data_IF_928642785619
#
_entry.id   IF_928642785619
#
_cell.length_a   1.000
_cell.length_b   1.000
_cell.length_c   1.000
_cell.angle_alpha   90.00
_cell.angle_beta   90.00
_cell.angle_gamma   90.00
#
_symmetry.space_group_name_H-M   'P 1'
#
loop_
_entity.id
_entity.type
_entity.pdbx_description
1 polymer ?
#
# COMPACT_ATOMS: atom_id res chain seq x y z
N UNK A 1 -4.43 22.88 0.38
CA UNK A 1 -3.56 22.18 -0.13
C UNK A 1 -2.64 20.81 0.38
N UNK A 2 -2.64 20.19 -0.49
CA UNK A 2 -1.88 18.27 -0.16
C UNK A 2 -0.40 18.66 0.43
N UNK A 3 -0.34 17.68 1.19
CA UNK A 3 0.76 17.43 2.02
C UNK A 3 1.51 15.84 2.07
N UNK A 4 2.57 15.57 2.62
CA UNK A 4 2.71 14.20 2.44
C UNK A 4 4.22 13.81 3.19
N UNK A 5 3.76 12.83 4.05
CA UNK A 5 4.99 11.95 4.57
C UNK A 5 5.84 10.55 4.56
N UNK A 6 6.75 10.93 4.16
CA UNK A 6 7.93 9.21 3.40
C UNK A 6 8.70 9.01 4.86
N UNK A 7 8.26 7.50 5.21
CA UNK A 7 8.73 7.01 6.90
C UNK A 7 9.18 5.67 6.27
N UNK A 8 10.00 5.04 6.98
CA UNK A 8 10.55 3.45 6.70
C UNK A 8 9.32 2.88 7.58
N UNK A 9 9.39 1.49 6.88
CA UNK A 9 8.72 0.23 7.47
C UNK A 9 9.62 -1.27 6.79
N UNK A 10 9.13 -2.46 8.05
CA UNK A 10 9.72 -3.65 7.96
C UNK A 10 10.05 -4.07 6.27
N UNK A 11 9.80 -2.87 5.41
CA UNK A 11 10.37 -3.79 3.74
C UNK A 11 10.71 -2.66 2.78
N UNK A 12 11.09 -1.49 3.48
CA UNK A 12 10.97 -0.41 2.96
C UNK A 12 10.81 0.91 3.29
N UNK A 13 10.85 1.44 2.17
CA UNK A 13 10.43 3.23 2.87
C UNK A 13 9.08 3.29 1.95
N UNK A 14 8.03 3.95 2.84
CA UNK A 14 6.47 3.78 2.00
C UNK A 14 6.35 5.46 2.37
N UNK A 15 5.22 6.17 1.56
CA UNK A 15 4.64 7.02 2.24
C UNK A 15 2.75 7.43 1.92
N UNK A 16 2.74 8.36 3.08
CA UNK A 16 1.58 8.95 2.84
C UNK A 16 0.98 10.27 2.70
N UNK A 17 0.25 10.46 1.56
CA UNK A 17 -0.58 11.83 1.14
C UNK A 17 -1.85 12.25 1.84
N UNK A 18 -2.10 13.72 2.17
CA UNK A 18 -3.30 13.87 2.48
C UNK A 18 -4.08 15.70 2.16
N UNK A 19 -4.65 15.88 2.58
CA UNK A 19 -5.38 17.10 2.96
C UNK A 19 -5.87 17.50 4.18
N UNK A 20 -6.45 18.87 4.14
CA UNK A 20 -6.95 19.02 5.08
C UNK A 20 -8.25 17.99 5.98
N UNK A 21 -9.04 17.28 5.08
CA UNK A 21 -9.82 16.50 5.19
C UNK A 21 -10.02 14.96 5.30
N UNK A 22 -8.53 14.55 5.18
CA UNK A 22 -7.95 13.01 5.33
C UNK A 22 -7.02 12.46 4.25
N UNK A 23 -6.70 11.44 4.64
CA UNK A 23 -5.83 10.53 3.13
C UNK A 23 -6.21 10.95 1.85
N UNK A 24 -6.06 10.91 1.11
CA UNK A 24 -5.82 11.25 -0.19
C UNK A 24 -5.00 10.23 -1.25
N UNK A 25 -3.71 9.16 -0.19
CA UNK A 25 -2.93 8.62 -1.24
C UNK A 25 -1.89 7.51 -0.17
N UNK A 26 -1.34 6.98 -0.47
CA UNK A 26 -0.55 6.06 0.35
C UNK A 26 0.36 5.26 -1.17
N UNK A 27 1.47 5.17 -0.33
CA UNK A 27 2.74 4.34 -1.22
C UNK A 27 3.19 3.55 -0.58
N UNK A 28 3.34 2.16 -1.74
CA UNK A 28 3.90 1.14 -1.17
C UNK A 28 5.40 1.30 -0.93
N UNK A 29 6.16 0.61 -0.06
CA UNK A 29 7.37 0.44 0.79
C UNK A 29 8.41 0.40 -0.72
N UNK A 30 9.29 1.25 -1.41
CA UNK A 30 10.63 0.80 -2.25
C UNK A 30 11.65 1.04 -1.26
N UNK A 31 12.87 0.70 -2.47
CA UNK A 31 14.70 0.51 -1.64
C UNK A 31 14.90 1.95 -1.01
N UNK A 32 14.34 2.76 -1.80
CA UNK A 32 14.76 4.67 -1.77
C UNK A 32 13.83 5.13 -1.76
N UNK A 33 13.89 6.61 -0.68
CA UNK A 33 12.67 7.11 -0.16
C UNK A 33 12.74 8.63 -1.33
N UNK A 34 13.89 8.52 -2.30
CA UNK A 34 13.87 9.34 -3.41
C UNK A 34 12.76 8.90 -4.51
N UNK A 35 12.44 7.30 -4.26
CA UNK A 35 11.54 7.08 -5.41
C UNK A 35 10.08 7.84 -4.99
N UNK A 36 9.96 7.08 -3.23
CA UNK A 36 8.64 7.61 -2.89
C UNK A 36 8.82 9.09 -2.68
N UNK A 37 9.30 9.86 -2.83
CA UNK A 37 8.91 11.53 -2.93
C UNK A 37 8.92 11.89 -4.59
N UNK A 38 9.75 11.36 -5.26
CA UNK A 38 9.86 11.51 -6.48
C UNK A 38 8.06 11.12 -7.06
N UNK A 39 7.54 10.01 -6.57
CA UNK A 39 6.43 9.70 -7.16
C UNK A 39 4.88 10.42 -6.21
N UNK A 40 5.38 10.94 -5.27
CA UNK A 40 4.27 11.79 -4.86
C UNK A 40 4.08 13.35 -5.29
N UNK A 41 5.67 13.70 -5.90
CA UNK A 41 5.25 14.79 -6.72
C UNK A 41 4.79 15.47 -7.72
N UNK A 42 5.17 14.15 -8.40
CA UNK A 42 4.47 13.76 -9.63
C UNK A 42 3.06 13.38 -9.72
N UNK A 43 2.42 13.10 -8.89
CA UNK A 43 0.61 12.00 -8.28
C UNK A 43 0.28 13.47 -7.93
N UNK A 44 0.81 14.23 -6.75
CA UNK A 44 0.35 15.32 -6.17
C UNK A 44 1.40 16.59 -6.92
N UNK A 45 1.13 17.35 -7.81
CA UNK A 45 2.11 18.41 -8.19
C UNK A 45 1.72 19.56 -6.84
N UNK A 46 2.67 19.97 -6.20
CA UNK A 46 2.86 21.15 -5.38
C UNK A 46 2.13 20.53 -3.72
N UNK A 47 2.62 19.09 -3.65
CA UNK A 47 2.15 18.71 -2.17
C UNK A 47 3.67 19.31 -1.75
N UNK A 48 3.63 19.19 -0.55
CA UNK A 48 4.79 19.75 0.40
C UNK A 48 4.76 18.36 1.32
N UNK A 49 6.40 18.15 1.90
CA UNK A 49 6.62 16.72 2.63
C UNK A 49 6.36 17.62 4.12
N UNK A 50 5.78 17.08 5.32
CA UNK A 50 5.39 17.99 6.35
C UNK A 50 5.40 16.86 6.99
N UNK A 51 5.08 16.88 8.54
CA UNK A 51 4.92 15.68 9.65
C UNK A 51 3.47 16.25 9.47
N UNK A 52 3.30 14.86 9.96
CA UNK A 52 1.59 14.03 9.70
C UNK A 52 0.80 14.80 11.26
N UNK A 53 0.09 15.31 10.81
CA UNK A 53 -0.82 15.43 12.34
C UNK A 53 -1.64 14.48 13.09
N UNK A 54 -1.68 14.49 14.26
CA UNK A 54 -2.47 12.77 15.17
C UNK A 54 -3.08 12.32 14.16
N UNK A 55 -3.69 12.50 13.60
CA UNK A 55 -4.80 11.71 12.90
C UNK A 55 -4.24 10.31 11.80
N UNK A 56 -3.29 11.60 10.95
CA UNK A 56 -2.27 10.93 9.80
C UNK A 56 -1.12 10.06 11.03
N UNK A 57 -0.36 10.66 11.57
CA UNK A 57 0.09 9.97 12.55
C UNK A 57 0.31 8.46 13.26
N UNK A 58 -1.49 8.47 13.54
CA UNK A 58 -1.88 6.90 13.45
C UNK A 58 -2.23 6.09 12.87
N UNK A 59 -2.51 6.46 11.79
CA UNK A 59 -2.19 5.72 10.30
C UNK A 59 -1.05 5.51 10.00
N UNK A 60 0.20 6.09 10.14
CA UNK A 60 1.81 5.48 10.14
C UNK A 60 1.98 4.66 10.95
N UNK A 61 1.89 4.66 11.61
CA UNK A 61 2.30 3.82 12.81
C UNK A 61 1.32 2.70 13.02
N UNK A 62 -0.50 2.57 12.38
CA UNK A 62 -0.88 1.25 12.08
C UNK A 62 -0.14 0.72 10.72
N UNK A 63 0.42 1.47 9.42
CA UNK A 63 0.92 1.09 8.35
C UNK A 63 2.15 0.31 8.45
N UNK A 64 2.94 0.69 9.58
CA UNK A 64 4.15 0.02 9.96
C UNK A 64 4.15 -1.09 10.91
N UNK A 65 3.24 -1.31 11.30
CA UNK A 65 2.99 -2.02 12.59
C UNK A 65 2.36 -3.50 11.42
N UNK A 66 1.22 -3.18 10.46
CA UNK A 66 0.89 -3.79 9.40
C UNK A 66 2.23 -4.53 9.18
N UNK A 67 2.82 -3.52 8.34
CA UNK A 67 4.06 -4.03 7.54
C UNK A 67 4.87 -5.07 8.28
N UNK A 68 4.82 -5.24 9.62
CA UNK A 68 5.78 -5.87 10.57
C UNK A 68 4.77 -7.43 11.13
N UNK A 69 3.61 -7.39 10.51
CA UNK A 69 2.80 -8.37 10.45
C UNK A 69 1.66 -8.55 11.37
N UNK A 70 1.62 -7.00 12.13
CA UNK A 70 0.64 -7.13 12.95
C UNK A 70 -0.35 -7.32 12.10
N UNK A 71 -1.73 -7.74 13.17
CA UNK A 71 -3.06 -7.42 12.36
C UNK A 71 -3.60 -5.97 13.28
N UNK A 72 -3.99 -5.19 12.12
CA UNK A 72 -4.47 -3.78 12.60
C UNK A 72 -5.32 -3.80 11.79
N UNK A 73 -6.56 -3.04 12.68
CA UNK A 73 -7.87 -2.74 11.76
C UNK A 73 -7.56 -1.05 11.72
N UNK A 74 -7.41 -0.72 10.33
CA UNK A 74 -7.93 0.82 9.65
C UNK A 74 -9.19 0.89 8.92
N UNK A 75 -10.16 0.73 9.42
CA UNK A 75 -11.18 0.71 9.00
C UNK A 75 -11.90 2.62 9.80
N UNK A 76 -11.47 2.42 10.44
CA UNK A 76 -11.10 4.03 10.85
C UNK A 76 -10.41 5.12 10.43
N UNK A 77 -9.28 4.71 9.54
CA UNK A 77 -8.57 6.15 8.80
C UNK A 77 -9.71 7.17 7.87
N UNK A 78 -8.97 8.17 8.42
CA UNK A 78 -9.72 9.30 7.89
C UNK A 78 -9.27 9.66 6.45
N UNK A 79 -10.38 8.91 5.35
CA UNK A 79 -10.02 9.19 4.14
C UNK A 79 -11.26 10.30 3.22
N UNK A 80 -10.56 11.41 2.27
CA UNK A 80 -11.36 12.35 1.49
C UNK A 80 -10.83 11.75 0.58
N UNK A 81 -12.54 11.57 0.56
CA UNK A 81 -13.44 10.67 -0.95
C UNK A 81 -13.79 11.77 -1.64
N UNK A 82 -13.54 13.17 -1.16
CA UNK A 82 -13.80 14.69 -2.13
C UNK A 82 -13.03 14.51 -3.81
N UNK A 83 -12.02 13.64 -3.82
CA UNK A 83 -11.16 12.85 -5.54
C UNK A 83 -11.72 11.79 -5.78
N UNK A 84 -12.28 11.15 -5.09
CA UNK A 84 -12.65 9.78 -5.84
C UNK A 84 -14.54 10.15 -6.17
N UNK A 85 -14.14 9.99 -7.81
CA UNK A 85 -15.50 9.64 -8.12
C UNK A 85 -16.84 9.26 -7.68
N UNK A 86 -17.98 9.51 -7.14
CA UNK A 86 -18.97 8.70 -6.62
C UNK A 86 -18.96 7.46 -6.50
N UNK A 87 -19.39 6.78 -8.22
CA UNK A 87 -19.25 5.44 -7.99
C UNK A 87 -18.08 4.70 -7.80
N UNK A 88 -16.55 5.23 -7.88
CA UNK A 88 -15.37 4.55 -7.48
C UNK A 88 -15.26 5.02 -5.79
N UNK A 89 -16.01 5.43 -5.19
CA UNK A 89 -16.03 5.08 -3.76
C UNK A 89 -16.89 4.62 -2.90
N UNK A 90 -18.03 3.98 -4.10
CA UNK A 90 -19.03 3.05 -3.53
C UNK A 90 -18.37 1.75 -3.76
N UNK A 91 -18.04 1.68 -5.00
CA UNK A 91 -17.02 0.31 -5.41
C UNK A 91 -16.03 0.40 -4.15
N UNK A 92 -15.50 0.77 -3.61
CA UNK A 92 -14.29 1.27 -3.00
C UNK A 92 -14.49 0.41 -1.62
N UNK A 93 -15.87 1.12 -1.09
CA UNK A 93 -16.78 1.03 0.33
C UNK A 93 -17.22 -0.68 -0.07
N UNK A 94 -17.10 -1.50 -1.15
CA UNK A 94 -17.43 -2.76 -1.36
C UNK A 94 -16.50 -3.34 -1.54
N UNK A 95 -15.23 -3.35 -1.73
CA UNK A 95 -14.07 -3.89 -2.18
C UNK A 95 -13.10 -3.74 -1.28
N UNK A 96 -13.26 -4.94 -0.25
CA UNK A 96 -12.32 -4.85 1.48
C UNK A 96 -11.64 -5.77 1.25
N UNK A 97 -11.46 -6.48 -0.33
CA UNK A 97 -10.78 -7.93 -0.21
C UNK A 97 -9.27 -7.16 -0.94
N UNK A 98 -8.08 -7.67 -0.42
CA UNK A 98 -6.60 -6.89 -0.71
C UNK A 98 -6.62 -7.77 -2.17
N UNK A 99 -6.20 -7.13 -3.08
CA UNK A 99 -6.31 -7.38 -4.80
C UNK A 99 -4.86 -8.21 -4.67
N UNK A 100 -4.36 -8.43 -3.78
CA UNK A 100 -2.60 -9.38 -3.68
C UNK A 100 -3.38 -10.64 -3.17
N UNK A 101 -4.63 -10.48 -2.74
CA UNK A 101 -5.07 -12.03 -1.78
C UNK A 101 -6.10 -12.40 -3.23
N UNK A 102 -5.93 -12.24 -4.29
CA UNK A 102 -6.77 -12.96 -5.86
C UNK A 102 -6.13 -13.60 -6.13
N UNK A 103 -6.69 -14.64 -6.27
CA UNK A 103 -5.73 -16.17 -6.45
C UNK A 103 -6.21 -16.21 -7.74
N UNK A 104 -5.48 -17.37 -8.76
CA UNK A 104 -5.92 -17.60 -9.95
C UNK A 104 -7.21 -19.12 -10.09
N UNK A 105 -8.26 -19.09 -10.74
CA UNK A 105 -9.32 -20.30 -10.38
C UNK A 105 -8.54 -21.55 -10.10
N UNK A 106 -7.62 -21.75 -10.30
CA UNK A 106 -6.93 -23.35 -10.08
C UNK A 106 -5.93 -23.02 -8.62
N UNK A 107 -6.07 -22.25 -8.01
CA UNK A 107 -5.42 -21.52 -6.49
C UNK A 107 -3.92 -21.32 -6.83
N UNK A 108 -3.65 -20.79 -8.01
CA UNK A 108 -2.25 -20.44 -8.40
C UNK A 108 -2.42 -19.11 -8.04
N UNK A 109 -1.17 -18.48 -8.27
CA UNK A 109 -0.92 -17.20 -7.94
C UNK A 109 -0.75 -16.35 -9.13
N UNK A 110 -2.12 -15.39 -9.31
CA UNK A 110 -2.37 -14.90 -10.61
C UNK A 110 -1.69 -13.33 -10.97
N UNK A 111 -1.34 -13.05 -11.70
CA UNK A 111 -0.78 -11.77 -12.24
C UNK A 111 -1.27 -10.43 -11.07
N UNK A 112 -0.05 -9.47 -10.73
CA UNK A 112 -0.27 -8.50 -10.02
C UNK A 112 0.29 -7.24 -11.05
N UNK A 113 -1.14 -6.79 -10.91
CA UNK A 113 -0.18 -5.35 -11.67
C UNK A 113 0.44 -3.84 -11.11
N UNK A 114 0.13 -4.29 -9.58
CA UNK A 114 0.93 -2.97 -8.52
C UNK A 114 2.26 -3.28 -9.26
N UNK A 115 2.85 -2.35 -8.89
CA UNK A 115 4.37 -1.72 -9.04
C UNK A 115 5.35 -2.98 -8.22
N UNK A 116 6.36 -3.26 -9.08
CA UNK A 116 7.30 -4.84 -8.63
C UNK A 116 6.39 -6.14 -8.65
N UNK A 117 5.14 -5.65 -9.12
CA UNK A 117 4.80 -7.22 -10.16
C UNK A 117 4.23 -8.21 -9.06
N UNK A 118 4.57 -9.77 -9.62
CA UNK A 118 4.56 -11.05 -8.66
C UNK A 118 5.16 -10.89 -7.32
N UNK A 119 6.50 -9.87 -7.17
CA UNK A 119 7.53 -9.83 -5.87
C UNK A 119 6.50 -9.00 -4.99
N UNK A 120 5.99 -8.00 -5.51
CA UNK A 120 5.07 -7.53 -4.06
C UNK A 120 3.91 -8.24 -3.76
N UNK A 121 3.35 -8.49 -4.68
CA UNK A 121 2.56 -9.62 -4.12
C UNK A 121 2.94 -10.95 -3.27
N UNK A 122 4.23 -11.36 -3.51
CA UNK A 122 5.07 -12.25 -2.66
C UNK A 122 4.78 -11.67 -1.04
N UNK A 123 5.68 -10.98 -0.99
CA UNK A 123 6.10 -9.90 0.11
C UNK A 123 4.65 -9.56 0.98
N UNK A 124 3.80 -9.04 -0.01
CA UNK A 124 2.57 -9.12 1.02
C UNK A 124 2.07 -9.84 1.39
N UNK A 125 1.44 -11.21 0.38
CA UNK A 125 1.01 -12.86 1.34
C UNK A 125 1.82 -13.19 2.45
N UNK A 126 3.05 -13.32 2.48
CA UNK A 126 3.83 -13.34 3.72
C UNK A 126 3.76 -12.55 4.63
N UNK A 127 3.81 -11.49 4.73
CA UNK A 127 3.64 -10.69 5.17
C UNK A 127 2.52 -11.09 6.68
N UNK A 128 1.39 -11.25 5.65
CA UNK A 128 0.13 -11.44 6.25
C UNK A 128 0.36 -13.39 7.06
N UNK A 129 0.92 -14.09 6.71
CA UNK A 129 1.53 -15.55 7.12
C UNK A 129 0.45 -16.47 5.92
N UNK A 130 -0.16 -15.73 4.95
CA UNK A 130 -1.13 -16.32 3.56
C UNK A 130 -0.04 -16.82 3.31
N UNK A 131 -1.08 -18.76 2.92
CA UNK A 131 0.26 -20.00 1.93
C UNK A 131 0.08 -19.23 0.50
N UNK A 132 0.82 -18.53 0.35
CA UNK A 132 0.90 -18.40 -1.35
C UNK A 132 1.26 -19.89 -1.56
N UNK A 133 0.22 -20.60 -2.52
CA UNK A 133 -0.04 -21.29 -2.72
C UNK A 133 1.60 -21.80 -4.02
N UNK A 134 2.52 -22.66 -3.01
CA UNK A 134 3.81 -22.96 -3.18
C UNK A 134 3.90 -23.01 -5.09
N UNK A 135 4.64 -21.93 -5.69
CA UNK A 135 5.70 -22.33 -6.95
C UNK A 135 6.51 -22.51 -6.77
N UNK A 136 6.99 -23.81 -6.93
CA UNK A 136 8.95 -24.47 -7.58
C UNK A 136 8.93 -22.95 -9.13
N UNK A 137 9.32 -22.52 -8.11
CA UNK A 137 10.10 -21.44 -9.59
C UNK A 137 9.96 -22.11 -10.86
N UNK A 138 9.85 -21.31 -11.58
CA UNK A 138 9.44 -21.85 -13.16
C UNK A 138 11.02 -22.07 -13.52
N UNK A 139 11.86 -21.71 -12.68
CA UNK A 139 13.34 -21.99 -13.17
C UNK A 139 13.65 -22.77 -11.63
N UNK A 140 13.49 -24.50 -11.72
CA UNK A 140 14.11 -25.15 -10.18
C UNK A 140 15.50 -24.81 -11.12
N UNK A 141 16.06 -25.03 -9.70
CA UNK A 141 17.68 -25.27 -9.12
C UNK A 141 18.63 -26.07 -10.63
N UNK A 142 19.12 -25.21 -10.96
CA UNK A 142 20.66 -25.20 -12.19
C UNK A 142 21.98 -24.42 -11.53
N UNK A 143 22.69 -25.13 -10.90
CA UNK A 143 23.85 -25.40 -10.89
C UNK A 143 24.12 -25.84 -12.81
#
# INVERSE_FOLDING_TARGET
MSQYHVFETAIGWAGVAWTEKGLIGAYLPESDPEIVRTAFAQKFPGAAEATPPPAIAKVVAQIVALMHGEKVDMSDAPLDWGRVPEFNAKVYEITLVPCHRVTAANGKLGGFTARGGAQTKLKLLAIEGAQAAAQTDLFGDSL
#
